data_IF_985796355748
#
_entry.id   IF_985796355748
#
_cell.length_a   1.000
_cell.length_b   1.000
_cell.length_c   1.000
_cell.angle_alpha   90.00
_cell.angle_beta   90.00
_cell.angle_gamma   90.00
#
_symmetry.space_group_name_H-M   'P 1'
#
loop_
_entity.id
_entity.type
_entity.pdbx_description
1 polymer ?
#
# COMPACT_ATOMS: atom_id res chain seq x y z
N UNK A 1 -13.64 -1.77 9.38
CA UNK A 1 -12.41 -1.62 9.60
C UNK A 1 -12.21 -0.52 11.19
N UNK A 2 -11.84 0.72 10.96
CA UNK A 2 -11.24 1.73 11.85
C UNK A 2 -12.52 1.89 12.90
N UNK A 3 -13.85 1.75 12.91
CA UNK A 3 -14.61 1.59 14.26
C UNK A 3 -14.77 0.22 14.32
N UNK A 4 -14.14 -0.68 14.57
CA UNK A 4 -13.66 -1.93 15.43
C UNK A 4 -12.73 -1.84 16.09
N UNK A 5 -12.07 -1.44 15.30
CA UNK A 5 -10.40 -1.05 16.22
C UNK A 5 -10.17 0.58 17.61
N UNK A 6 -11.65 1.38 17.20
CA UNK A 6 -11.86 2.31 18.08
C UNK A 6 -12.61 1.96 19.23
N UNK A 7 -13.05 1.39 18.81
CA UNK A 7 -13.66 0.53 19.87
C UNK A 7 -13.39 -0.16 20.74
N UNK A 8 -12.32 -0.92 20.64
CA UNK A 8 -11.32 -1.40 21.32
C UNK A 8 -10.12 -0.63 22.33
N UNK A 9 -10.00 0.66 21.85
CA UNK A 9 -9.47 1.76 22.91
C UNK A 9 -10.20 2.46 23.60
N UNK A 10 -11.45 2.58 22.98
CA UNK A 10 -12.60 3.60 24.15
C UNK A 10 -12.51 2.39 25.69
N UNK A 11 -12.34 1.36 26.16
CA UNK A 11 -11.99 1.06 27.50
C UNK A 11 -10.90 1.41 28.05
N UNK A 12 -9.97 1.73 27.41
CA UNK A 12 -8.45 2.19 27.75
C UNK A 12 -8.72 3.75 27.74
N UNK A 13 -9.32 4.54 27.55
CA UNK A 13 -9.19 5.91 27.12
C UNK A 13 -10.73 6.72 26.78
N UNK A 14 -11.43 7.57 28.02
CA UNK A 14 -12.26 7.72 27.06
C UNK A 14 -12.20 9.10 26.16
N UNK A 15 -11.16 9.38 26.01
CA UNK A 15 -10.94 10.71 25.02
C UNK A 15 -11.65 9.57 23.61
N UNK A 16 -11.68 8.33 23.21
CA UNK A 16 -12.08 7.80 22.49
C UNK A 16 -13.64 7.39 21.98
N UNK A 17 -14.32 8.05 23.24
CA UNK A 17 -15.89 7.68 23.38
C UNK A 17 -16.49 8.08 22.01
N UNK A 18 -16.33 9.28 21.48
CA UNK A 18 -17.20 10.06 20.83
C UNK A 18 -16.02 9.77 19.50
N UNK A 19 -15.02 9.32 19.18
CA UNK A 19 -14.26 8.70 18.07
C UNK A 19 -15.18 7.92 17.02
N UNK A 20 -15.83 8.19 15.87
CA UNK A 20 -16.09 7.52 15.01
C UNK A 20 -15.64 7.95 13.51
N UNK A 21 -15.48 6.99 12.51
CA UNK A 21 -14.76 6.44 11.33
C UNK A 21 -16.03 6.56 10.25
N UNK A 22 -16.38 7.85 9.59
CA UNK A 22 -17.20 7.56 8.39
C UNK A 22 -16.33 7.51 7.08
N UNK A 23 -17.66 6.92 5.89
CA UNK A 23 -17.03 7.24 4.74
C UNK A 23 -17.39 8.11 3.29
N UNK A 24 -17.01 9.08 2.60
CA UNK A 24 -17.23 9.67 2.48
C UNK A 24 -16.87 9.42 0.80
N UNK A 25 -17.89 10.32 -0.37
CA UNK A 25 -17.73 9.68 -1.71
C UNK A 25 -17.75 11.01 -2.38
N UNK A 26 -16.45 11.79 -2.39
CA UNK A 26 -16.38 13.29 -3.24
C UNK A 26 -16.06 12.56 -3.92
N UNK A 27 -16.38 13.89 -5.22
CA UNK A 27 -15.97 13.75 -6.73
C UNK A 27 -14.98 14.94 -6.80
N UNK A 28 -13.82 14.28 -7.52
CA UNK A 28 -12.51 15.15 -7.83
C UNK A 28 -12.08 16.51 -7.79
N UNK A 29 -13.97 17.50 -8.61
CA UNK A 29 -13.81 18.84 -8.34
C UNK A 29 -14.47 19.15 -7.08
N UNK A 30 -14.62 18.70 -6.04
CA UNK A 30 -15.55 18.82 -4.69
C UNK A 30 -14.16 18.89 -4.04
N UNK A 31 -13.10 18.06 -4.40
CA UNK A 31 -12.38 17.97 -3.21
C UNK A 31 -11.69 18.82 -2.31
N UNK A 32 -11.07 19.98 -2.61
CA UNK A 32 -10.63 20.96 -2.54
C UNK A 32 -11.86 21.85 -1.73
N UNK A 33 -13.26 21.90 -1.40
CA UNK A 33 -14.16 22.60 -1.01
C UNK A 33 -14.18 21.44 0.62
N UNK A 34 -14.49 20.03 0.01
CA UNK A 34 -14.29 19.03 1.18
C UNK A 34 -13.42 18.86 1.96
N UNK A 35 -12.19 19.21 1.54
CA UNK A 35 -11.04 18.66 2.37
C UNK A 35 -10.85 20.64 3.77
N UNK A 36 -11.64 21.79 3.07
CA UNK A 36 -11.80 22.92 3.76
C UNK A 36 -12.77 22.57 4.82
N UNK A 37 -13.79 22.23 4.03
CA UNK A 37 -15.12 22.00 5.27
C UNK A 37 -15.05 20.71 6.61
N UNK A 38 -14.05 19.72 5.93
CA UNK A 38 -13.28 18.45 7.18
C UNK A 38 -12.72 19.66 8.04
N UNK A 39 -11.73 20.68 7.74
CA UNK A 39 -10.86 21.39 8.61
C UNK A 39 -11.85 22.48 9.26
N UNK A 40 -12.63 22.54 8.66
CA UNK A 40 -13.41 23.61 9.64
C UNK A 40 -14.24 23.22 10.78
N UNK A 41 -14.51 22.08 10.46
CA UNK A 41 -15.79 21.49 11.24
C UNK A 41 -14.74 20.30 12.36
N UNK A 42 -13.50 20.50 12.19
CA UNK A 42 -12.71 19.84 12.76
C UNK A 42 -12.59 18.15 12.79
N UNK A 43 -12.93 17.31 11.43
CA UNK A 43 -12.44 16.28 11.47
C UNK A 43 -10.91 16.05 11.95
N UNK A 44 -10.46 14.95 12.77
CA UNK A 44 -9.02 14.74 13.29
C UNK A 44 -8.37 14.46 12.26
N UNK A 45 -9.12 13.60 11.24
CA UNK A 45 -8.00 13.17 10.39
C UNK A 45 -8.97 12.12 8.96
N UNK A 46 -8.37 12.46 7.87
CA UNK A 46 -8.78 11.93 6.77
C UNK A 46 -8.06 10.91 6.23
N UNK A 47 -8.66 9.67 5.76
CA UNK A 47 -7.90 8.77 4.65
C UNK A 47 -8.56 9.02 3.48
N UNK A 48 -7.44 9.05 2.15
CA UNK A 48 -7.73 9.28 0.74
C UNK A 48 -7.20 8.32 0.13
N UNK A 49 -8.09 8.20 -0.70
CA UNK A 49 -8.11 7.10 -2.08
C UNK A 49 -7.53 7.66 -3.33
N UNK A 50 -7.47 7.21 -3.78
CA UNK A 50 -7.42 7.36 -5.89
C UNK A 50 -8.87 8.12 -6.17
N UNK A 51 -8.81 9.82 -6.57
CA UNK A 51 -7.68 9.99 -7.13
C UNK A 51 -7.08 11.49 -6.36
N UNK A 52 -7.34 11.13 -5.30
CA UNK A 52 -7.09 12.59 -4.26
C UNK A 52 -6.04 12.58 -3.55
N UNK A 53 -5.20 11.53 -3.93
CA UNK A 53 -3.89 11.14 -2.70
C UNK A 53 -2.75 12.05 -3.43
N UNK A 54 -3.32 12.73 -4.42
CA UNK A 54 -1.76 13.68 -4.90
C UNK A 54 -2.22 15.08 -5.10
N UNK A 55 -3.29 15.09 -5.36
CA UNK A 55 -3.98 16.34 -5.33
C UNK A 55 -4.12 17.25 -3.66
N UNK A 56 -4.17 16.12 -2.83
CA UNK A 56 -4.52 16.53 -1.64
C UNK A 56 -2.90 17.16 -0.90
N UNK A 57 -2.08 16.92 -1.86
CA UNK A 57 -0.60 17.55 -1.44
C UNK A 57 -0.20 19.05 -1.89
N UNK A 58 -1.56 20.01 -2.72
CA UNK A 58 -1.22 21.39 -2.72
C UNK A 58 -2.53 21.29 -2.08
N UNK A 59 -3.16 21.33 -1.53
CA UNK A 59 -4.62 21.14 -0.09
C UNK A 59 -3.99 21.30 1.43
N UNK A 60 -2.93 21.26 1.77
CA UNK A 60 -2.32 20.91 3.06
C UNK A 60 -1.06 21.31 3.45
N UNK A 61 -1.57 21.75 4.84
CA UNK A 61 -0.08 22.75 5.06
C UNK A 61 1.17 22.09 5.39
N UNK A 62 1.50 20.91 5.65
CA UNK A 62 3.06 20.13 5.18
C UNK A 62 2.41 18.71 5.31
N UNK A 63 4.23 18.51 4.26
CA UNK A 63 3.73 16.41 4.14
C UNK A 63 5.23 16.18 4.97
N UNK A 64 4.83 14.59 5.08
CA UNK A 64 5.77 14.04 6.08
C UNK A 64 6.98 13.86 4.85
N UNK A 65 8.31 13.24 4.92
CA UNK A 65 9.18 13.32 4.29
C UNK A 65 9.18 11.89 3.18
N UNK A 66 8.56 10.77 4.00
CA UNK A 66 7.97 10.03 3.10
C UNK A 66 7.13 10.06 2.04
N UNK A 67 5.88 10.56 2.44
CA UNK A 67 4.79 11.39 1.78
C UNK A 67 5.03 12.46 0.52
N UNK A 68 6.43 12.97 0.94
CA UNK A 68 7.05 13.75 -0.18
C UNK A 68 7.58 13.03 -1.64
N UNK A 69 8.60 12.21 -0.70
CA UNK A 69 9.42 11.02 -2.06
C UNK A 69 8.27 10.03 -2.81
N UNK A 70 7.34 9.68 -1.97
CA UNK A 70 6.16 9.11 -2.59
C UNK A 70 4.92 10.22 -3.58
N UNK A 71 5.29 11.33 -3.52
CA UNK A 71 4.68 11.92 -3.92
C UNK A 71 3.27 12.40 -4.18
N UNK A 72 2.50 11.58 -3.12
CA UNK A 72 1.20 11.38 -2.47
C UNK A 72 1.22 11.00 -1.24
N UNK A 73 -0.21 11.56 -0.41
CA UNK A 73 -0.66 11.35 0.83
C UNK A 73 -1.79 10.75 1.03
N UNK A 74 -1.90 9.73 1.71
CA UNK A 74 -3.26 8.98 1.86
C UNK A 74 -3.68 8.90 3.79
N UNK A 75 -3.50 9.55 4.04
CA UNK A 75 -3.43 9.90 5.60
C UNK A 75 -3.25 11.46 5.64
N UNK A 76 -4.36 12.51 6.38
CA UNK A 76 -4.58 13.75 6.75
C UNK A 76 -4.55 13.96 8.13
N UNK A 77 -3.66 14.61 8.96
CA UNK A 77 -4.03 14.89 10.32
C UNK A 77 -4.13 16.37 10.52
N UNK A 78 -5.12 16.68 11.37
CA UNK A 78 -5.78 18.11 11.68
C UNK A 78 -4.60 19.05 12.37
N UNK A 79 -4.14 19.65 12.33
CA UNK A 79 -2.73 20.99 12.79
C UNK A 79 -3.94 21.98 13.18
N UNK A 80 -2.85 22.88 13.65
CA UNK A 80 -3.20 23.97 14.06
C UNK A 80 -3.19 25.01 13.12
N UNK A 81 -2.52 24.99 11.40
CA UNK A 81 -2.80 25.91 10.56
C UNK A 81 -3.12 24.87 9.63
N UNK A 82 -3.88 23.99 9.79
CA UNK A 82 -4.01 22.70 8.41
C UNK A 82 -3.93 21.80 8.59
N UNK A 83 -4.28 20.77 7.61
CA UNK A 83 -3.85 18.97 7.74
C UNK A 83 -2.25 18.90 7.27
N UNK A 84 -1.63 17.75 7.80
CA UNK A 84 -0.37 17.58 7.72
C UNK A 84 -0.94 15.83 6.80
N UNK A 85 -0.45 15.83 6.27
CA UNK A 85 0.26 14.67 5.06
C UNK A 85 1.01 13.44 5.33
N UNK A 86 0.40 12.40 5.49
CA UNK A 86 1.65 11.41 5.83
C UNK A 86 0.59 10.07 4.49
N UNK A 87 1.68 9.37 4.51
CA UNK A 87 1.64 7.81 3.59
C UNK A 87 1.61 7.01 3.91
N UNK A 88 0.94 6.02 4.28
CA UNK A 88 0.85 4.47 5.05
C UNK A 88 0.82 3.37 4.23
N UNK A 89 1.10 3.54 3.08
CA UNK A 89 0.93 2.56 2.21
C UNK A 89 2.01 1.78 2.16
N UNK A 90 3.31 2.56 1.92
CA UNK A 90 4.62 1.70 1.87
C UNK A 90 4.63 0.80 3.09
N UNK A 91 3.98 1.35 4.52
CA UNK A 91 4.43 0.76 5.49
C UNK A 91 3.30 -0.58 5.94
N UNK A 92 2.37 -0.49 5.13
CA UNK A 92 1.48 -1.42 4.76
C UNK A 92 1.84 -2.52 4.25
N UNK A 93 2.37 -1.96 2.94
CA UNK A 93 2.98 -3.27 2.29
C UNK A 93 4.22 -3.98 3.04
N UNK A 94 5.03 -3.58 3.79
CA UNK A 94 6.17 -4.24 4.55
C UNK A 94 5.90 -4.88 5.45
N UNK A 95 4.62 -4.26 6.61
CA UNK A 95 4.42 -5.08 7.32
C UNK A 95 3.63 -5.85 6.76
N UNK A 96 2.45 -6.40 5.51
CA UNK A 96 1.93 -7.40 5.46
C UNK A 96 2.91 -8.21 4.29
N UNK A 97 4.25 -7.69 3.86
CA UNK A 97 5.13 -9.10 3.28
C UNK A 97 5.49 -9.66 4.50
N UNK A 98 5.85 -8.87 5.19
CA UNK A 98 6.63 -9.45 6.87
C UNK A 98 5.70 -10.57 7.29
N UNK A 99 4.38 -10.53 7.55
CA UNK A 99 3.13 -11.00 8.58
C UNK A 99 2.84 -12.33 7.50
N UNK A 100 2.66 -11.88 6.61
CA UNK A 100 1.75 -13.08 5.48
C UNK A 100 2.74 -13.86 4.83
N UNK A 101 4.13 -13.52 4.38
CA UNK A 101 4.87 -14.41 3.78
C UNK A 101 6.45 -14.58 4.35
N UNK A 102 6.92 -13.90 5.48
CA UNK A 102 7.99 -13.73 6.34
C UNK A 102 9.08 -12.96 5.29
N UNK A 103 8.56 -12.47 4.25
CA UNK A 103 9.69 -11.46 3.70
C UNK A 103 9.84 -10.14 3.99
N UNK A 104 11.16 -10.10 4.60
CA UNK A 104 11.79 -8.73 5.03
C UNK A 104 12.10 -8.21 3.28
N UNK A 105 11.96 -6.54 3.37
CA UNK A 105 12.22 -5.95 2.17
C UNK A 105 13.79 -5.80 2.73
N UNK A 106 14.88 -5.44 3.29
CA UNK A 106 16.05 -5.67 3.88
C UNK A 106 16.58 -6.42 3.15
N UNK A 107 17.64 -6.18 2.19
CA UNK A 107 18.27 -7.35 1.40
C UNK A 107 18.06 -8.44 1.18
N UNK A 108 16.55 -8.11 0.47
CA UNK A 108 15.94 -8.75 -0.53
C UNK A 108 15.83 -8.32 -1.95
N UNK A 109 15.70 -9.25 -2.77
CA UNK A 109 15.12 -8.72 -4.65
C UNK A 109 14.09 -9.02 -4.29
N UNK A 110 13.36 -7.52 -5.05
CA UNK A 110 11.80 -7.45 -5.40
C UNK A 110 11.54 -7.09 -6.72
N UNK A 111 10.36 -7.94 -7.26
CA UNK A 111 10.21 -7.56 -8.92
C UNK A 111 8.53 -6.65 -8.31
N UNK A 112 8.94 -5.74 -8.79
CA UNK A 112 7.41 -4.88 -8.77
C UNK A 112 6.90 -4.41 -10.20
N UNK A 113 5.56 -4.91 -10.41
CA UNK A 113 4.97 -4.85 -11.68
C UNK A 113 4.22 -3.33 -11.47
N UNK A 114 4.54 -2.53 -12.06
CA UNK A 114 3.33 -1.20 -12.10
C UNK A 114 4.00 -0.03 -11.98
N UNK A 115 3.21 1.76 -11.77
CA UNK A 115 4.12 2.34 -12.06
C UNK A 115 3.00 3.58 -11.41
N UNK A 116 2.19 2.87 -11.14
CA UNK A 116 0.84 3.87 -10.20
C UNK A 116 1.20 4.17 -9.01
N UNK A 117 0.59 4.82 -8.29
CA UNK A 117 0.77 5.79 -6.63
C UNK A 117 0.81 4.41 -5.79
N UNK A 118 0.28 3.27 -6.15
CA UNK A 118 0.77 2.42 -4.94
C UNK A 118 2.36 1.74 -5.59
N UNK A 119 2.17 1.38 -6.87
CA UNK A 119 3.52 0.91 -6.83
C UNK A 119 5.06 2.22 -6.76
N UNK A 120 4.68 3.32 -6.66
CA UNK A 120 5.27 4.54 -6.30
C UNK A 120 5.58 4.01 -4.65
N UNK A 121 4.90 3.96 -4.23
CA UNK A 121 4.82 4.20 -2.59
C UNK A 121 6.06 2.59 -2.54
N UNK A 122 5.52 1.52 -2.77
CA UNK A 122 6.39 0.30 -2.39
C UNK A 122 7.63 0.81 -3.30
N UNK A 123 7.81 0.78 -3.95
CA UNK A 123 9.21 1.41 -4.95
C UNK A 123 10.02 1.94 -3.73
N UNK A 124 9.41 3.00 -3.28
CA UNK A 124 10.17 4.10 -2.26
C UNK A 124 10.37 3.33 -1.13
N UNK A 125 9.48 2.18 -0.62
CA UNK A 125 9.78 1.76 0.47
C UNK A 125 10.78 0.41 0.71
N UNK A 126 10.55 0.14 -0.60
CA UNK A 126 11.78 -0.97 -1.17
C UNK A 126 12.99 -0.18 -0.70
N UNK A 127 13.22 0.72 -1.69
CA UNK A 127 14.58 1.67 -1.32
C UNK A 127 14.71 2.02 0.52
N UNK A 128 13.54 2.85 1.06
CA UNK A 128 14.65 3.30 2.35
C UNK A 128 14.23 1.85 3.19
N UNK A 129 13.86 0.89 2.65
CA UNK A 129 14.27 -0.65 3.69
C UNK A 129 15.26 -1.18 2.97
N UNK A 130 16.16 -0.86 2.42
CA UNK A 130 17.44 -1.15 1.73
C UNK A 130 17.38 -2.16 1.45
N UNK A 131 16.48 -2.49 0.01
CA UNK A 131 16.21 -3.65 -0.75
C UNK A 131 17.79 -4.09 -1.32
N UNK A 132 18.37 -5.45 -1.27
CA UNK A 132 19.55 -5.29 -2.33
C UNK A 132 19.21 -4.94 -4.21
N UNK A 133 17.60 -5.44 -4.71
CA UNK A 133 17.56 -5.36 -5.74
C UNK A 133 16.48 -5.00 -5.91
N UNK A 134 15.78 -4.36 -6.78
CA UNK A 134 14.66 -3.57 -7.35
C UNK A 134 14.44 -3.45 -8.78
N UNK A 135 14.00 -5.06 -8.53
CA UNK A 135 12.89 -4.60 -10.34
C UNK A 135 11.71 -3.89 -10.92
N UNK A 136 11.96 -2.89 -11.80
CA UNK A 136 10.49 -2.23 -11.66
C UNK A 136 10.06 -2.78 -13.72
N UNK A 137 8.78 -3.02 -13.37
CA UNK A 137 8.11 -3.40 -14.85
C UNK A 137 6.69 -2.37 -14.76
N UNK A 138 6.85 -1.93 -16.20
CA UNK A 138 5.59 -1.89 -16.56
C UNK A 138 5.49 -1.14 -18.06
N UNK A 139 4.34 -1.48 -18.36
CA UNK A 139 3.61 -1.29 -20.20
C UNK A 139 3.53 0.11 -20.61
N UNK A 140 3.63 0.95 -19.80
CA UNK A 140 3.68 2.42 -20.03
C UNK A 140 5.63 2.76 -19.90
N UNK A 141 6.41 3.11 -21.03
CA UNK A 141 7.54 3.41 -20.54
C UNK A 141 7.64 4.42 -19.42
N UNK A 142 7.01 5.87 -20.67
CA UNK A 142 7.07 7.30 -19.98
C UNK A 142 6.80 7.10 -18.16
N UNK A 143 5.73 6.60 -17.41
CA UNK A 143 5.22 6.26 -16.12
C UNK A 143 6.54 5.68 -15.86
N UNK A 144 7.20 4.42 -16.15
CA UNK A 144 8.17 3.99 -15.83
C UNK A 144 9.77 4.63 -15.76
N UNK A 145 9.55 5.51 -16.68
CA UNK A 145 11.02 6.37 -16.74
C UNK A 145 10.21 7.65 -15.45
N UNK A 146 9.45 7.60 -15.35
CA UNK A 146 9.18 8.62 -14.19
C UNK A 146 8.91 8.36 -12.59
N UNK A 147 8.81 7.20 -12.55
CA UNK A 147 9.26 6.49 -11.50
C UNK A 147 10.48 6.02 -11.14
N UNK A 148 11.24 5.59 -12.54
CA UNK A 148 12.92 5.41 -12.16
C UNK A 148 13.70 6.82 -11.96
N UNK A 149 12.96 7.79 -12.32
CA UNK A 149 13.57 9.22 -11.85
C UNK A 149 13.65 9.53 -10.26
N UNK A 150 12.22 8.88 -9.82
CA UNK A 150 12.27 8.87 -8.13
C UNK A 150 12.89 8.22 -7.85
N UNK A 151 12.95 7.31 -7.95
CA UNK A 151 13.70 6.08 -7.21
C UNK A 151 15.36 6.53 -7.14
N UNK A 152 15.94 6.84 -8.15
CA UNK A 152 17.56 6.93 -8.73
C UNK A 152 17.88 8.14 -7.69
N UNK A 153 17.09 9.31 -7.60
CA UNK A 153 17.56 10.49 -6.95
C UNK A 153 17.23 10.25 -5.25
N UNK A 154 16.58 9.23 -4.80
CA UNK A 154 16.85 8.79 -3.37
C UNK A 154 18.60 7.87 -3.35
N UNK A 155 18.57 8.19 -1.76
CA UNK A 155 20.15 7.34 -1.39
C UNK A 155 19.33 5.77 -1.45
N UNK A 156 20.91 5.05 -1.75
CA UNK A 156 20.51 3.60 -2.36
C UNK A 156 19.53 3.49 -3.80
N UNK A 157 19.00 4.20 -4.24
CA UNK A 157 18.17 4.01 -5.80
C UNK A 157 18.85 3.49 -6.67
N UNK A 158 20.21 3.39 -6.64
CA UNK A 158 20.98 2.66 -7.63
C UNK A 158 20.85 1.03 -7.52
N UNK A 159 20.53 0.67 -6.51
CA UNK A 159 19.73 -0.79 -6.99
C UNK A 159 18.43 -1.10 -7.61
N UNK A 160 18.32 0.14 -8.04
CA UNK A 160 16.75 -0.38 -9.01
C UNK A 160 17.06 -0.75 -10.52
N UNK A 161 16.57 -1.01 -11.24
CA UNK A 161 16.89 -1.05 -12.39
C UNK A 161 15.12 -1.44 -13.59
N UNK A 162 14.56 -0.93 -14.44
CA UNK A 162 13.73 -0.96 -15.35
C UNK A 162 13.83 -1.93 -15.96
N UNK A 163 12.81 -2.61 -16.57
CA UNK A 163 12.22 -4.10 -17.41
C UNK A 163 11.24 -3.31 -17.68
N UNK A 164 11.08 -3.72 -19.24
CA UNK A 164 9.80 -4.17 -20.32
C UNK A 164 8.99 -5.63 -19.88
N UNK A 165 7.89 -5.27 -19.72
CA UNK A 165 6.93 -6.59 -19.40
C UNK A 165 7.58 -7.97 -19.88
N UNK A 166 7.06 -7.64 -21.46
CA UNK A 166 7.50 -8.41 -22.43
C UNK A 166 9.52 -9.09 -22.20
N UNK A 167 9.70 -8.51 -21.54
CA UNK A 167 11.48 -9.03 -21.89
C UNK A 167 11.99 -9.07 -20.16
N UNK A 168 11.34 -9.81 -19.34
CA UNK A 168 11.57 -9.72 -18.00
C UNK A 168 13.08 -10.19 -17.40
N UNK A 169 14.39 -9.69 -16.74
CA UNK A 169 15.36 -10.42 -16.24
C UNK A 169 15.46 -11.67 -15.97
N UNK A 170 16.55 -12.19 -16.56
CA UNK A 170 16.90 -13.13 -16.21
C UNK A 170 17.29 -13.27 -15.48
N UNK A 171 17.86 -14.66 -14.64
CA UNK A 171 18.48 -14.80 -13.50
C UNK A 171 18.57 -14.43 -12.52
N UNK A 172 17.61 -13.90 -12.08
CA UNK A 172 17.06 -13.73 -10.21
C UNK A 172 17.60 -14.55 -9.71
N UNK A 173 17.74 -13.83 -8.37
CA UNK A 173 18.32 -14.37 -7.15
C UNK A 173 17.58 -15.25 -6.31
N UNK A 174 18.30 -16.21 -5.56
CA UNK A 174 17.73 -17.52 -4.81
C UNK A 174 16.12 -17.00 -4.34
N UNK A 175 16.44 -16.00 -3.42
CA UNK A 175 15.16 -15.48 -2.64
C UNK A 175 14.62 -14.06 -3.56
N UNK A 176 13.29 -13.69 -3.29
CA UNK A 176 13.17 -12.41 -3.58
C UNK A 176 11.38 -12.52 -3.56
N UNK A 177 10.72 -11.47 -3.93
CA UNK A 177 9.15 -11.60 -4.01
C UNK A 177 9.22 -10.83 -5.27
N UNK A 178 8.11 -10.97 -5.80
CA UNK A 178 7.32 -10.63 -6.72
C UNK A 178 6.38 -9.45 -6.11
N UNK A 179 5.77 -8.56 -6.62
CA UNK A 179 4.72 -8.12 -5.99
C UNK A 179 4.08 -6.85 -7.25
N UNK A 180 2.71 -7.75 -7.22
CA UNK A 180 1.97 -6.77 -8.26
C UNK A 180 1.04 -5.48 -7.71
N UNK A 181 1.73 -4.36 -7.87
CA UNK A 181 0.60 -3.28 -7.91
C UNK A 181 0.02 -2.46 -9.55
N UNK A 182 -0.18 -3.14 -10.02
CA UNK A 182 -1.33 -3.38 -11.29
C UNK A 182 -2.69 -3.47 -11.20
N UNK A 183 -3.22 -3.06 -11.84
CA UNK A 183 -5.12 -3.21 -12.07
C UNK A 183 -5.03 -4.34 -12.35
N UNK A 184 -4.15 -4.85 -13.15
CA UNK A 184 -4.25 -6.52 -13.62
C UNK A 184 -4.48 -7.30 -12.61
N UNK A 185 -6.01 -8.21 -12.87
CA UNK A 185 -6.38 -9.37 -11.98
C UNK A 185 -7.75 -8.85 -10.95
N UNK A 186 -8.00 -7.57 -11.44
CA UNK A 186 -9.23 -6.63 -10.77
C UNK A 186 -10.68 -7.76 -11.69
N UNK A 187 -10.15 -7.87 -12.85
CA UNK A 187 -11.95 -8.19 -13.60
C UNK A 187 -11.12 -10.26 -14.03
N UNK A 188 -12.10 -10.55 -13.66
CA UNK A 188 -11.77 -12.36 -13.94
C UNK A 188 -11.33 -12.44 -15.29
N UNK A 189 -11.39 -11.76 -16.53
CA UNK A 189 -10.93 -11.72 -17.64
C UNK A 189 -9.70 -11.47 -17.76
N UNK A 190 -8.79 -10.69 -17.22
CA UNK A 190 -8.04 -9.74 -17.36
C UNK A 190 -6.75 -11.17 -17.22
N UNK A 191 -5.14 -10.95 -17.90
CA UNK A 191 -4.26 -11.65 -17.85
C UNK A 191 -3.60 -11.94 -16.82
N UNK A 192 -2.67 -12.75 -16.64
CA UNK A 192 -1.72 -12.63 -15.49
C UNK A 192 -0.92 -11.51 -15.90
N UNK A 193 -0.38 -10.94 -14.97
CA UNK A 193 0.71 -9.64 -15.03
C UNK A 193 2.01 -10.23 -15.31
N UNK A 194 2.05 -11.41 -15.20
CA UNK A 194 3.84 -11.64 -14.88
C UNK A 194 3.59 -13.22 -15.24
N UNK A 195 4.68 -14.00 -16.00
CA UNK A 195 4.72 -15.52 -16.10
C UNK A 195 5.48 -15.92 -15.20
N UNK A 196 4.79 -16.14 -13.75
CA UNK A 196 5.86 -16.92 -12.89
C UNK A 196 6.18 -17.73 -12.49
N UNK A 197 6.88 -18.68 -13.91
CA UNK A 197 7.25 -19.79 -14.09
C UNK A 197 8.65 -19.11 -14.91
N UNK A 198 9.14 -17.98 -14.59
CA UNK A 198 10.37 -17.49 -14.61
C UNK A 198 10.87 -16.99 -13.43
N UNK A 199 10.24 -17.43 -11.94
CA UNK A 199 10.58 -17.24 -10.67
C UNK A 199 10.75 -18.46 -10.33
N UNK A 200 12.57 -18.47 -9.05
CA UNK A 200 12.80 -19.12 -8.88
C UNK A 200 11.93 -19.49 -7.38
N UNK A 201 11.78 -21.32 -7.05
CA UNK A 201 10.98 -21.99 -6.20
C UNK A 201 10.89 -21.14 -4.90
N UNK A 202 11.72 -20.76 -4.46
CA UNK A 202 12.23 -19.94 -3.03
C UNK A 202 11.14 -18.76 -3.02
N UNK A 203 10.92 -18.35 -3.72
CA UNK A 203 10.02 -17.15 -4.13
C UNK A 203 8.75 -16.48 -3.40
N UNK A 204 8.45 -15.33 -3.14
CA UNK A 204 6.81 -15.04 -2.57
C UNK A 204 6.40 -14.25 -4.61
N UNK A 205 4.52 -14.21 -3.71
CA UNK A 205 4.17 -13.25 -4.58
C UNK A 205 2.92 -12.96 -4.40
N UNK A 206 2.98 -11.46 -4.02
CA UNK A 206 2.35 -10.60 -3.37
C UNK A 206 1.30 -9.72 -4.66
N UNK A 207 0.00 -10.16 -4.58
CA UNK A 207 -0.91 -9.21 -5.31
C UNK A 207 -1.40 -7.91 -3.88
N UNK A 208 -1.21 -7.02 -4.94
CA UNK A 208 -1.99 -5.63 -3.85
C UNK A 208 -3.33 -5.80 -3.98
N UNK A 209 -3.93 -6.52 -5.20
CA UNK A 209 -5.64 -6.75 -5.02
C UNK A 209 -5.90 -7.52 -4.24
N UNK A 210 -7.13 -7.13 -3.52
CA UNK A 210 -7.95 -8.10 -1.89
C UNK A 210 -8.96 -8.18 -3.02
N UNK A 211 -9.36 -8.03 -3.56
CA UNK A 211 -11.05 -8.08 -3.99
C UNK A 211 -10.48 -8.01 -5.50
N UNK A 212 -11.05 -9.18 -6.28
CA UNK A 212 -10.76 -10.87 -5.47
C UNK A 212 -10.08 -11.41 -4.79
N UNK A 213 -10.64 -12.09 -4.29
CA UNK A 213 -9.46 -12.70 -2.86
C UNK A 213 -8.48 -13.69 -3.68
N UNK A 214 -8.37 -13.90 -5.12
CA UNK A 214 -7.43 -14.94 -5.42
C UNK A 214 -7.70 -14.31 -6.96
N UNK A 215 -6.35 -13.57 -7.41
CA UNK A 215 -6.43 -13.34 -8.54
C UNK A 215 -5.89 -14.40 -10.02
N UNK A 216 -5.96 -14.14 -10.56
CA UNK A 216 -5.23 -15.22 -11.77
C UNK A 216 -3.53 -15.20 -11.35
N UNK A 217 -3.46 -14.33 -11.12
CA UNK A 217 -1.65 -14.20 -10.75
C UNK A 217 -1.23 -15.25 -9.56
N UNK A 218 -2.05 -15.12 -8.42
CA UNK A 218 -1.97 -15.99 -6.92
C UNK A 218 -2.31 -17.27 -7.86
N UNK A 219 -3.09 -17.42 -8.40
CA UNK A 219 -3.74 -19.10 -9.05
C UNK A 219 -2.62 -19.74 -9.50
N UNK A 220 -2.05 -18.96 -10.85
CA UNK A 220 -0.84 -19.92 -11.09
C UNK A 220 0.53 -19.96 -10.41
N UNK A 221 1.17 -18.75 -9.12
CA UNK A 221 1.94 -18.57 -8.14
C UNK A 221 2.01 -19.71 -7.60
N UNK A 222 0.94 -20.40 -7.11
CA UNK A 222 -0.15 -21.39 -6.12
C UNK A 222 0.05 -22.70 -6.59
N UNK A 223 -0.05 -22.42 -8.03
CA UNK A 223 0.15 -24.07 -8.82
C UNK A 223 1.68 -23.82 -8.85
N UNK A 224 2.40 -23.37 -9.35
CA UNK A 224 3.66 -23.65 -9.41
C UNK A 224 4.16 -23.55 -7.56
N UNK A 225 3.61 -24.02 -6.68
CA UNK A 225 4.07 -24.56 -5.65
C UNK A 225 4.76 -23.08 -4.75
N UNK A 226 4.76 -21.85 -5.35
CA UNK A 226 5.28 -20.61 -4.46
C UNK A 226 4.52 -20.11 -3.27
N UNK A 227 4.90 -19.44 -2.52
CA UNK A 227 4.05 -18.81 -1.26
C UNK A 227 3.55 -17.82 -2.18
N UNK A 228 1.88 -17.30 -1.97
CA UNK A 228 1.17 -16.14 -2.05
C UNK A 228 0.46 -15.62 -0.96
N UNK A 229 0.23 -14.70 -1.15
CA UNK A 229 -0.59 -13.17 -0.39
C UNK A 229 -1.35 -12.43 -1.06
N UNK A 230 -2.46 -12.17 -0.94
CA UNK A 230 -3.05 -10.69 -1.19
C UNK A 230 -2.93 -9.34 -0.82
N UNK A 231 -3.29 -8.51 -1.40
CA UNK A 231 -3.58 -7.32 -0.64
C UNK A 231 -3.95 -7.02 0.54
N UNK A 232 -5.20 -7.62 1.52
CA UNK A 232 -6.03 -7.58 2.68
C UNK A 232 -4.79 -7.16 3.87
N UNK A 233 -4.22 -7.66 4.08
CA UNK A 233 -3.21 -7.45 5.36
C UNK A 233 -2.11 -5.66 4.92
N UNK A 234 -2.04 -5.99 3.47
CA UNK A 234 -1.86 -4.30 3.39
C UNK A 234 -2.80 -3.15 3.55
N UNK A 235 -4.16 -3.32 3.29
CA UNK A 235 -5.13 -2.51 3.61
C UNK A 235 -5.18 -2.23 5.05
N UNK A 236 -5.17 -3.46 5.89
CA UNK A 236 -5.49 -3.34 7.41
C UNK A 236 -4.01 -2.51 7.86
N UNK A 237 -2.91 -3.13 7.66
CA UNK A 237 -1.52 -2.30 8.11
C UNK A 237 -1.76 -0.74 7.71
N UNK A 238 -1.83 -0.83 6.52
CA UNK A 238 -1.83 1.18 6.48
C UNK A 238 -2.90 1.88 6.82
N UNK A 239 -4.29 1.38 7.45
CA UNK A 239 -5.36 1.96 8.14
C UNK A 239 -5.06 1.60 9.75
N UNK A 240 -4.53 0.86 9.92
CA UNK A 240 -3.88 0.38 11.47
C UNK A 240 -2.88 1.61 11.77
N UNK A 241 -2.28 1.91 10.70
CA UNK A 241 -1.07 2.97 10.68
C UNK A 241 -1.95 4.53 11.01
N UNK A 242 -2.65 4.31 10.00
CA UNK A 242 -3.02 6.33 10.03
C UNK A 242 -4.26 6.15 11.44
N UNK A 243 -4.54 5.10 12.08
CA UNK A 243 -5.23 5.31 13.35
C UNK A 243 -4.32 5.16 14.57
N UNK A 244 -3.31 5.09 14.36
CA UNK A 244 -2.09 4.75 15.49
C UNK A 244 -1.72 6.63 15.32
N UNK A 245 -1.39 6.82 14.12
CA UNK A 245 -0.98 8.45 13.36
C UNK A 245 -2.35 9.94 14.32
N UNK A 246 -3.63 9.19 14.21
CA UNK A 246 -4.37 10.05 14.82
C UNK A 246 -4.44 10.00 16.17
N UNK A 247 -4.60 8.58 16.39
CA UNK A 247 -4.94 8.12 18.03
C UNK A 247 -3.62 8.42 19.37
N UNK A 248 -1.99 8.94 18.83
CA UNK A 248 -1.07 8.59 19.59
C UNK A 248 -1.31 6.62 20.40
N UNK A 249 -2.31 6.26 19.97
CA UNK A 249 -1.93 4.62 20.68
C UNK A 249 -1.48 3.83 19.87
N UNK A 250 -1.35 2.66 20.50
CA UNK A 250 -0.94 1.33 20.00
C UNK A 250 -2.81 0.76 19.37
N UNK A 251 -2.48 0.39 17.97
CA UNK A 251 -3.93 -0.25 17.52
C UNK A 251 -4.14 -1.93 16.93
N UNK A 252 -5.10 -2.23 17.97
CA UNK A 252 -5.05 -3.70 17.67
C UNK A 252 -5.36 -4.31 16.43
N UNK A 253 -4.57 -4.40 15.52
CA UNK A 253 -4.52 -4.77 14.07
C UNK A 253 -5.38 -5.98 13.41
N UNK A 254 -5.92 -7.05 14.51
CA UNK A 254 -6.79 -8.00 14.58
C UNK A 254 -8.09 -8.03 14.52
N UNK A 255 -8.37 -6.36 15.65
CA UNK A 255 -9.82 -6.33 15.17
C UNK A 255 -9.85 -5.74 13.90
N UNK A 256 -9.20 -4.58 13.23
CA UNK A 256 -9.26 -4.73 11.31
C UNK A 256 -9.61 -5.57 10.84
N UNK A 257 -8.27 -6.78 11.37
CA UNK A 257 -8.30 -7.09 10.23
C UNK A 257 -9.45 -8.93 10.18
N UNK A 258 -10.50 -8.64 11.43
CA UNK A 258 -11.50 -9.56 11.67
C UNK A 258 -12.53 -8.85 10.85
N UNK A 259 -12.37 -7.31 11.02
CA UNK A 259 -13.76 -6.53 10.58
C UNK A 259 -13.63 -6.08 8.84
N UNK A 260 -12.46 -6.27 8.44
CA UNK A 260 -11.82 -6.85 6.99
C UNK A 260 -12.45 -7.67 5.79
N UNK A 261 -11.88 -8.88 6.76
CA UNK A 261 -12.57 -10.16 6.05
C UNK A 261 -13.75 -10.24 6.19
N UNK A 262 -14.85 -10.25 7.14
CA UNK A 262 -16.16 -10.10 7.55
C UNK A 262 -16.58 -9.25 6.77
N UNK A 263 -16.46 -8.24 6.29
CA UNK A 263 -16.95 -6.79 5.37
C UNK A 263 -16.95 -7.48 4.13
N UNK A 264 -15.75 -8.62 3.47
CA UNK A 264 -15.52 -8.76 2.20
C UNK A 264 -16.36 -10.59 2.14
N UNK A 265 -16.81 -10.70 3.06
CA UNK A 265 -17.63 -12.39 3.44
C UNK A 265 -16.93 -13.29 2.88
N UNK A 266 -15.20 -13.17 3.82
CA UNK A 266 -14.27 -14.03 3.89
C UNK A 266 -13.98 -14.88 4.34
N UNK A 267 -13.23 -16.19 5.01
CA UNK A 267 -13.71 -16.92 5.69
C UNK A 267 -12.45 -16.28 7.17
N UNK A 268 -12.90 -16.47 8.49
CA UNK A 268 -12.13 -15.83 9.47
C UNK A 268 -10.25 -16.12 9.03
N UNK A 269 -9.65 -15.43 9.03
CA UNK A 269 -7.98 -15.87 8.86
C UNK A 269 -7.66 -16.40 10.24
N UNK A 270 -7.63 -17.56 10.32
CA UNK A 270 -6.61 -18.50 11.72
C UNK A 270 -5.64 -17.65 12.13
N UNK A 271 -4.70 -17.26 13.17
CA UNK A 271 -3.75 -16.37 13.06
C UNK A 271 -3.21 -17.62 13.43
#
# INVERSE_FOLDING_TARGET
>A
MHNAAIAKLRPNNSRFNDWAYYRFDIAPDDFAEAVSLFYKYNFLGLNLTIPHKVQAMDLIHGVSPDGERMGAVNTLVWGEHGYDGFNTDGYGLKKALKADLGVKLQGSTVVLLGSGGAARAAAVQCILDGCQKLYIGNRNVERLEQLMAVVHAMPGGDCAEAFALDKPPLGFAEQGVLVNATSLGLKEADPAPFDVQLLPKTWAVYDMIYNPNVTRLLRDARSQGLRVANGLSMLVHQGVRSLEIWSHAEVDAHAMTRAATHALGLPPRHG
#
